data_IF_215189410961
#
_entry.id   IF_215189410961
#
_cell.length_a   1.000
_cell.length_b   1.000
_cell.length_c   1.000
_cell.angle_alpha   90.00
_cell.angle_beta   90.00
_cell.angle_gamma   90.00
#
_symmetry.space_group_name_H-M   'P 1'
#
loop_
_entity.id
_entity.type
_entity.pdbx_description
1 polymer ?
#
# COMPACT_ATOMS: atom_id res chain seq x y z
N UNK A 1 10.49 -16.78 2.33
CA UNK A 1 8.86 -16.16 2.05
C UNK A 1 9.16 -14.68 1.29
N UNK A 2 8.53 -14.07 0.07
CA UNK A 2 8.74 -12.70 -0.09
C UNK A 2 7.74 -11.79 0.50
N UNK A 3 8.35 -10.44 1.03
CA UNK A 3 7.80 -9.74 1.20
C UNK A 3 8.42 -8.42 0.36
N UNK A 4 6.75 -7.67 0.11
CA UNK A 4 6.66 -6.39 -0.91
C UNK A 4 5.97 -5.45 0.20
N UNK A 5 6.68 -4.52 0.14
CA UNK A 5 6.06 -3.17 0.70
C UNK A 5 5.97 -2.32 -0.56
N UNK A 6 4.44 -1.86 -0.28
CA UNK A 6 3.75 -0.61 -1.21
C UNK A 6 3.75 0.73 -0.54
N UNK A 7 3.89 1.49 -1.61
CA UNK A 7 3.73 3.09 -0.90
C UNK A 7 3.24 3.58 -1.87
N UNK A 8 1.96 3.50 -1.86
CA UNK A 8 0.19 4.93 -1.72
C UNK A 8 0.65 6.23 -2.12
N UNK A 9 0.82 6.45 -3.38
CA UNK A 9 1.12 8.36 -3.78
C UNK A 9 -0.10 8.63 -3.44
N UNK A 10 -1.05 8.46 -2.23
CA UNK A 10 -1.96 9.30 -2.30
C UNK A 10 -2.50 9.32 -0.59
N UNK A 11 -2.67 10.27 0.27
CA UNK A 11 -3.06 10.00 1.78
C UNK A 11 -4.64 10.34 1.68
N UNK A 12 -5.25 10.39 1.11
CA UNK A 12 -6.67 10.05 0.92
C UNK A 12 -7.44 8.97 1.22
N UNK A 13 -8.16 8.78 2.27
CA UNK A 13 -8.83 7.59 2.49
C UNK A 13 -9.34 6.75 1.62
N UNK A 14 -10.33 7.56 0.83
CA UNK A 14 -10.88 6.76 -0.16
C UNK A 14 -10.06 6.86 -1.92
N UNK A 15 -8.93 7.48 -1.40
CA UNK A 15 -7.96 7.15 -3.11
C UNK A 15 -8.18 5.99 -3.92
N UNK A 16 -8.09 5.71 -5.30
CA UNK A 16 -8.48 5.02 -6.31
C UNK A 16 -7.29 4.42 -5.93
N UNK A 17 -6.00 4.83 -5.90
CA UNK A 17 -4.72 4.37 -5.54
C UNK A 17 -5.12 3.17 -4.40
N UNK A 18 -5.48 3.65 -3.67
CA UNK A 18 -5.75 2.40 -2.35
C UNK A 18 -6.44 1.35 -2.67
N UNK A 19 -7.95 1.49 -3.37
CA UNK A 19 -8.59 0.46 -4.16
C UNK A 19 -7.76 0.02 -4.69
N UNK A 20 -6.83 0.64 -5.55
CA UNK A 20 -6.08 -0.31 -6.86
C UNK A 20 -5.08 -1.66 -5.95
N UNK A 21 -4.57 -1.02 -4.90
CA UNK A 21 -3.68 -1.09 -3.66
C UNK A 21 -4.29 -2.11 -3.03
N UNK A 22 -5.34 -2.38 -2.77
CA UNK A 22 -5.77 -3.88 -2.22
C UNK A 22 -6.02 -4.91 -3.17
N UNK A 23 -6.79 -4.14 -4.06
CA UNK A 23 -6.79 -5.83 -5.25
C UNK A 23 -5.76 -6.11 -5.79
N UNK A 24 -4.86 -5.52 -6.16
CA UNK A 24 -3.06 -5.90 -6.00
C UNK A 24 -2.95 -7.02 -4.93
N UNK A 25 -3.14 -6.48 -3.88
CA UNK A 25 -2.78 -7.16 -2.78
C UNK A 25 -3.47 -8.45 -2.43
N UNK A 26 -4.89 -8.69 -2.62
CA UNK A 26 -5.72 -9.79 -3.28
C UNK A 26 -5.21 -10.56 -4.30
N UNK A 27 -5.08 -10.09 -5.34
CA UNK A 27 -4.13 -10.98 -6.53
C UNK A 27 -3.06 -11.66 -6.14
N UNK A 28 -2.07 -10.80 -5.31
CA UNK A 28 -0.88 -11.86 -4.98
C UNK A 28 -1.09 -12.63 -3.91
N UNK A 29 -2.40 -12.54 -2.60
CA UNK A 29 -2.77 -13.69 -2.10
C UNK A 29 -1.25 -14.26 -1.05
N UNK A 30 -1.32 -15.31 -0.99
CA UNK A 30 0.00 -16.34 -0.37
C UNK A 30 1.16 -16.15 -0.97
N UNK A 31 1.18 -15.74 -2.57
CA UNK A 31 2.32 -15.83 -2.88
C UNK A 31 3.69 -14.76 -2.13
N UNK A 32 3.29 -13.93 -1.81
CA UNK A 32 3.87 -12.93 -0.83
C UNK A 32 3.03 -12.44 0.60
N UNK A 33 3.99 -11.48 1.57
CA UNK A 33 3.61 -10.77 2.39
C UNK A 33 3.37 -9.26 1.75
N UNK A 34 2.55 -8.71 1.76
CA UNK A 34 2.19 -7.57 1.73
C UNK A 34 1.87 -6.69 2.85
N UNK A 35 3.05 -5.46 2.73
CA UNK A 35 2.88 -4.08 3.92
C UNK A 35 2.50 -2.84 3.40
N UNK A 36 2.18 -1.82 4.58
CA UNK A 36 1.83 -0.72 3.41
C UNK A 36 3.00 0.41 4.23
N UNK A 37 3.20 1.05 3.80
CA UNK A 37 3.74 2.19 3.88
C UNK A 37 2.51 3.40 4.17
N UNK A 38 2.39 3.40 5.92
CA UNK A 38 1.99 5.20 6.36
C UNK A 38 2.84 5.96 6.23
N UNK A 39 2.73 7.35 5.63
CA UNK A 39 3.83 7.92 6.04
C UNK A 39 3.20 9.68 6.05
N UNK A 40 2.07 9.53 6.08
CA UNK A 40 0.95 10.85 6.89
C UNK A 40 1.64 11.96 7.57
N UNK A 41 2.20 11.60 8.68
CA UNK A 41 3.46 12.04 9.41
C UNK A 41 4.66 12.64 9.35
N UNK A 42 5.42 12.25 8.26
CA UNK A 42 6.52 12.55 8.06
C UNK A 42 7.01 14.23 7.67
N UNK A 43 7.15 14.88 8.26
CA UNK A 43 7.90 16.13 8.50
C UNK A 43 8.01 16.93 6.67
N UNK A 44 7.06 17.80 6.33
CA UNK A 44 7.09 18.46 5.19
C UNK A 44 8.56 19.51 5.58
N UNK A 45 9.61 19.59 4.69
CA UNK A 45 10.63 20.58 5.20
C UNK A 45 10.81 21.85 5.78
#
# INVERSE_FOLDING_TARGET
MKKILFVIGSLHRDSFNRILAQEAAALIGNRAEVAYLDYADLPHR
#
